data_IF_053099424870
#
_entry.id   IF_053099424870
#
_cell.length_a   1.000
_cell.length_b   1.000
_cell.length_c   1.000
_cell.angle_alpha   90.00
_cell.angle_beta   90.00
_cell.angle_gamma   90.00
#
_symmetry.space_group_name_H-M   'P 1'
#
loop_
_entity.id
_entity.type
_entity.pdbx_description
1 polymer ?
#
# COMPACT_ATOMS: atom_id res chain seq x y z
N UNK A 1 -52.19 38.92 -59.03
CA UNK A 1 -51.09 37.54 -59.21
C UNK A 1 -50.41 37.90 -58.20
N UNK A 2 -50.15 37.28 -56.81
CA UNK A 2 -48.81 37.22 -56.03
C UNK A 2 -49.42 36.51 -54.94
N UNK A 3 -50.15 35.43 -55.03
CA UNK A 3 -50.23 34.83 -53.85
C UNK A 3 -50.17 33.30 -53.71
N UNK A 4 -49.66 32.64 -54.39
CA UNK A 4 -49.92 31.15 -54.70
C UNK A 4 -47.93 30.44 -54.79
N UNK A 5 -47.13 31.57 -54.85
CA UNK A 5 -45.87 30.94 -54.79
C UNK A 5 -45.66 30.60 -53.46
N UNK A 6 -46.15 31.94 -52.53
CA UNK A 6 -45.60 31.82 -51.30
C UNK A 6 -45.50 29.96 -50.68
N UNK A 7 -46.94 29.38 -50.77
CA UNK A 7 -46.90 28.50 -49.95
C UNK A 7 -46.49 27.21 -50.21
N UNK A 8 -45.76 27.12 -51.98
CA UNK A 8 -44.66 25.84 -52.00
C UNK A 8 -43.64 26.11 -51.28
N UNK A 9 -42.96 27.50 -51.37
CA UNK A 9 -41.92 27.18 -50.49
C UNK A 9 -42.15 26.83 -48.94
N UNK A 10 -42.99 27.13 -48.08
CA UNK A 10 -43.22 27.07 -47.28
C UNK A 10 -43.35 25.23 -46.87
N UNK A 11 -44.13 24.61 -47.95
CA UNK A 11 -44.44 23.26 -47.59
C UNK A 11 -43.08 22.66 -48.33
N UNK A 12 -42.14 23.05 -49.13
CA UNK A 12 -40.55 22.69 -48.94
C UNK A 12 -39.53 22.81 -47.88
N UNK A 13 -39.87 23.82 -47.11
CA UNK A 13 -39.06 24.20 -46.08
C UNK A 13 -39.49 23.19 -44.84
N UNK A 14 -40.86 23.05 -44.50
CA UNK A 14 -41.38 22.30 -43.57
C UNK A 14 -41.08 20.72 -43.83
N UNK A 15 -41.14 20.54 -45.11
CA UNK A 15 -40.59 19.10 -45.38
C UNK A 15 -38.82 18.73 -44.97
N UNK A 16 -37.94 19.94 -45.64
CA UNK A 16 -36.88 19.99 -45.30
C UNK A 16 -36.57 19.81 -43.40
N UNK A 17 -37.03 20.62 -43.15
CA UNK A 17 -37.34 20.35 -42.12
C UNK A 17 -37.53 18.97 -40.75
N UNK A 18 -38.63 18.33 -41.38
CA UNK A 18 -39.14 17.01 -40.75
C UNK A 18 -37.93 15.90 -41.26
N UNK A 19 -37.14 16.15 -42.43
CA UNK A 19 -36.25 15.64 -43.02
C UNK A 19 -35.04 15.86 -41.53
N UNK A 20 -33.99 17.10 -41.62
CA UNK A 20 -33.49 17.40 -40.59
C UNK A 20 -33.60 16.87 -39.25
N UNK A 21 -34.89 16.93 -38.92
CA UNK A 21 -35.00 16.18 -37.76
C UNK A 21 -35.24 14.46 -37.24
N UNK A 22 -35.53 13.86 -38.66
CA UNK A 22 -35.52 12.64 -38.74
C UNK A 22 -34.12 12.03 -38.54
N UNK A 23 -33.33 13.12 -39.46
CA UNK A 23 -31.23 12.56 -39.19
C UNK A 23 -31.11 12.84 -38.15
N UNK A 24 -31.49 13.54 -37.31
CA UNK A 24 -31.22 13.94 -36.07
C UNK A 24 -31.28 12.73 -35.03
N UNK A 25 -32.56 12.41 -34.73
CA UNK A 25 -33.22 11.47 -34.20
C UNK A 25 -32.81 10.12 -35.01
N UNK A 26 -32.39 9.47 -35.78
CA UNK A 26 -31.65 8.51 -36.48
C UNK A 26 -30.12 8.24 -35.55
N UNK A 27 -29.66 9.55 -35.97
CA UNK A 27 -28.50 9.64 -34.75
C UNK A 27 -28.47 9.71 -33.61
N UNK A 28 -28.64 10.22 -32.87
CA UNK A 28 -29.05 9.72 -31.59
C UNK A 28 -29.32 8.78 -30.96
N UNK A 29 -30.09 7.62 -31.75
CA UNK A 29 -30.81 6.36 -31.80
C UNK A 29 -29.54 5.44 -31.66
N UNK A 30 -28.45 5.83 -33.02
CA UNK A 30 -27.77 4.80 -33.05
C UNK A 30 -26.59 4.87 -32.54
N UNK A 31 -26.37 6.15 -31.82
CA UNK A 31 -25.54 6.54 -30.58
C UNK A 31 -25.36 5.83 -29.41
N UNK A 32 -26.73 5.88 -29.18
CA UNK A 32 -27.62 5.33 -27.97
C UNK A 32 -27.01 4.36 -27.55
N UNK A 33 -27.66 3.03 -28.81
CA UNK A 33 -27.44 2.15 -29.28
C UNK A 33 -25.76 1.23 -29.44
N UNK A 34 -25.17 2.03 -29.71
CA UNK A 34 -23.40 1.96 -29.53
C UNK A 34 -22.86 1.82 -28.53
N UNK A 35 -23.02 2.68 -26.81
CA UNK A 35 -22.91 3.16 -25.84
C UNK A 35 -23.33 1.83 -25.08
N UNK A 36 -24.80 1.68 -25.94
CA UNK A 36 -25.35 0.31 -24.48
C UNK A 36 -25.05 -0.59 -25.21
N UNK A 37 -24.26 -1.16 -26.52
CA UNK A 37 -23.33 -2.32 -26.78
C UNK A 37 -22.09 -2.40 -26.20
N UNK A 38 -21.24 -1.02 -26.42
CA UNK A 38 -20.23 -0.77 -25.74
C UNK A 38 -19.87 -1.15 -24.16
N UNK A 39 -21.28 -0.37 -23.32
CA UNK A 39 -21.37 -1.02 -21.91
C UNK A 39 -21.77 -2.07 -21.80
N UNK A 40 -22.37 -2.99 -22.17
CA UNK A 40 -22.95 -3.88 -22.32
C UNK A 40 -21.02 -5.03 -22.51
N UNK A 41 -20.86 -4.89 -23.48
CA UNK A 41 -19.77 -5.37 -24.28
C UNK A 41 -18.39 -5.29 -22.94
N UNK A 42 -18.50 -4.33 -22.01
CA UNK A 42 -17.33 -3.69 -21.14
C UNK A 42 -18.22 -4.26 -20.15
N UNK A 43 -19.10 -4.90 -19.48
CA UNK A 43 -20.06 -5.25 -18.03
C UNK A 43 -19.83 -6.81 -18.33
N UNK A 44 -19.46 -7.26 -19.81
CA UNK A 44 -18.89 -8.84 -19.77
C UNK A 44 -17.54 -8.93 -19.64
N UNK A 45 -16.35 -8.37 -19.74
CA UNK A 45 -15.09 -7.93 -19.73
C UNK A 45 -14.39 -7.56 -18.19
N UNK A 46 -15.33 -7.57 -17.52
CA UNK A 46 -14.91 -6.33 -16.01
C UNK A 46 -16.10 -7.14 -14.74
N UNK A 47 -15.74 -6.69 -13.83
CA UNK A 47 -16.69 -6.91 -12.69
C UNK A 47 -16.12 -5.41 -11.39
N UNK A 48 -17.38 -4.68 -11.81
CA UNK A 48 -18.12 -3.74 -10.42
C UNK A 48 -17.44 -4.33 -9.36
N UNK A 49 -16.40 -3.14 -8.40
CA UNK A 49 -15.56 -3.45 -7.62
C UNK A 49 -15.88 -1.62 -6.89
N UNK A 50 -16.57 -1.92 -5.25
CA UNK A 50 -16.72 -0.90 -4.71
C UNK A 50 -14.97 -0.27 -3.84
N UNK A 51 -14.65 0.78 -3.63
CA UNK A 51 -13.15 0.82 -3.45
C UNK A 51 -13.50 2.47 -2.31
N UNK A 52 -12.45 2.93 -2.04
CA UNK A 52 -12.32 3.75 -0.95
C UNK A 52 -12.91 5.02 -1.30
N UNK A 53 -12.55 4.93 -3.10
CA UNK A 53 -12.58 6.74 -3.73
C UNK A 53 -13.66 6.66 -4.75
N UNK A 54 -14.82 5.26 -4.41
CA UNK A 54 -15.73 5.41 -5.23
C UNK A 54 -16.09 3.83 -6.20
N UNK A 55 -16.32 3.66 -7.26
CA UNK A 55 -16.64 2.05 -7.96
C UNK A 55 -16.31 2.41 -9.49
N UNK A 56 -15.09 1.12 -9.65
CA UNK A 56 -14.36 0.97 -10.87
C UNK A 56 -14.63 -0.57 -11.05
N UNK A 57 -14.83 -0.37 -12.82
CA UNK A 57 -15.17 -1.87 -13.40
C UNK A 57 -13.76 -2.46 -13.69
N UNK A 58 -13.16 -3.51 -12.87
CA UNK A 58 -12.02 -3.89 -13.06
C UNK A 58 -12.09 -4.99 -14.13
N UNK A 59 -11.14 -5.66 -14.69
CA UNK A 59 -11.28 -6.20 -15.90
C UNK A 59 -10.45 -7.21 -15.15
N UNK A 60 -11.56 -8.86 -15.78
CA UNK A 60 -11.09 -9.87 -15.32
C UNK A 60 -9.61 -10.20 -15.11
N UNK A 61 -8.73 -9.64 -16.06
CA UNK A 61 -7.75 -10.64 -16.74
C UNK A 61 -6.72 -8.68 -16.83
N UNK A 62 -6.61 -8.26 -16.08
CA UNK A 62 -5.78 -6.98 -16.40
C UNK A 62 -4.13 -7.29 -16.85
N UNK A 63 -3.58 -6.69 -17.61
CA UNK A 63 -2.37 -7.17 -18.52
C UNK A 63 -1.20 -5.69 -17.91
N UNK A 64 -2.12 -5.22 -18.29
CA UNK A 64 -1.45 -3.34 -17.68
C UNK A 64 -1.33 -3.07 -16.86
N UNK A 65 -0.93 -3.50 -15.79
CA UNK A 65 -1.00 -2.75 -14.32
C UNK A 65 -0.14 -1.88 -13.95
N UNK A 66 -0.85 -0.42 -13.22
CA UNK A 66 0.24 0.81 -12.81
C UNK A 66 -0.35 0.32 -11.52
N UNK A 67 0.88 0.78 -10.76
CA UNK A 67 0.75 0.52 -9.01
C UNK A 67 1.18 2.19 -8.51
N UNK A 68 0.20 2.71 -7.62
CA UNK A 68 0.40 3.88 -7.15
C UNK A 68 1.27 3.76 -5.44
N UNK A 69 1.86 3.10 -4.70
CA UNK A 69 2.57 2.95 -3.56
C UNK A 69 3.26 1.62 -3.91
N UNK A 70 3.98 1.72 -3.06
CA UNK A 70 4.86 0.29 -2.52
C UNK A 70 4.45 -1.18 -1.85
N UNK A 71 3.54 -0.61 -1.21
CA UNK A 71 2.52 -1.72 -0.14
C UNK A 71 1.77 -2.64 -1.75
N UNK A 72 1.29 -1.58 -2.51
CA UNK A 72 0.62 -2.19 -3.66
C UNK A 72 1.64 -2.75 -4.96
N UNK A 73 2.42 -2.61 -4.89
CA UNK A 73 3.60 -3.64 -5.72
C UNK A 73 4.33 -4.65 -4.84
N UNK A 74 4.36 -4.38 -3.70
CA UNK A 74 4.43 -5.72 -2.79
C UNK A 74 3.43 -7.00 -2.74
N UNK A 75 2.20 -6.42 -2.54
CA UNK A 75 1.21 -7.09 -3.05
C UNK A 75 0.65 -7.81 -4.85
N UNK A 76 0.96 -6.97 -5.16
CA UNK A 76 1.01 -7.30 -6.66
C UNK A 76 1.64 -8.82 -7.70
N UNK A 77 3.39 -8.34 -6.63
CA UNK A 77 4.58 -8.97 -6.57
C UNK A 77 4.20 -10.06 -6.00
N UNK A 78 3.43 -10.57 -4.98
CA UNK A 78 3.41 -11.44 -4.03
C UNK A 78 2.09 -12.59 -4.85
N UNK A 79 1.51 -11.56 -5.19
CA UNK A 79 0.19 -12.07 -5.95
C UNK A 79 0.56 -13.12 -7.45
N UNK A 80 2.27 -12.65 -7.91
CA UNK A 80 2.40 -13.23 -9.21
C UNK A 80 2.27 -12.29 -10.49
N UNK A 81 1.88 -11.08 -10.20
CA UNK A 81 1.44 -9.81 -11.47
C UNK A 81 2.97 -9.27 -11.50
N UNK A 82 3.32 -8.80 -12.50
CA UNK A 82 4.27 -7.86 -13.42
C UNK A 82 4.00 -6.35 -13.49
N UNK A 83 3.43 -5.53 -12.66
CA UNK A 83 2.96 -4.28 -12.88
C UNK A 83 4.17 -3.48 -13.93
N UNK A 84 3.45 -2.30 -14.63
CA UNK A 84 4.15 -2.12 -15.59
C UNK A 84 4.82 -0.68 -15.80
N UNK A 85 4.59 -0.35 -14.73
CA UNK A 85 5.01 1.11 -13.90
C UNK A 85 4.37 0.93 -12.18
N UNK A 86 5.43 1.87 -10.92
CA UNK A 86 5.18 1.86 -9.78
C UNK A 86 5.65 3.43 -9.86
N UNK A 87 5.09 3.50 -8.59
CA UNK A 87 5.90 4.89 -7.95
C UNK A 87 6.41 4.73 -6.54
N UNK A 88 7.57 5.61 -6.19
CA UNK A 88 8.21 5.02 -4.76
C UNK A 88 7.88 5.73 -4.25
N UNK A 89 8.06 5.26 -2.66
CA UNK A 89 7.45 5.51 -1.36
C UNK A 89 8.47 7.17 -0.80
N UNK A 90 7.43 8.16 -0.12
CA UNK A 90 8.25 9.45 0.02
C UNK A 90 9.44 9.46 0.74
N UNK A 91 9.35 9.05 1.66
CA UNK A 91 9.45 9.27 3.10
C UNK A 91 10.57 7.49 3.37
N UNK A 92 9.84 6.33 3.56
CA UNK A 92 10.47 5.41 4.33
C UNK A 92 11.56 4.47 3.18
N UNK A 93 12.65 3.76 3.19
CA UNK A 93 13.13 2.82 2.72
C UNK A 93 12.63 2.61 1.74
N UNK A 94 13.92 1.50 0.58
CA UNK A 94 12.96 1.20 -0.10
C UNK A 94 12.93 -0.72 -0.05
N UNK A 95 11.91 -0.87 -0.95
CA UNK A 95 11.58 -2.18 -0.90
C UNK A 95 12.28 -3.22 -1.71
N UNK A 96 13.25 -2.75 -2.74
CA UNK A 96 14.13 -3.22 -3.62
C UNK A 96 14.71 -4.63 -3.06
N UNK A 97 15.72 -4.50 -1.86
CA UNK A 97 16.24 -6.05 -1.29
C UNK A 97 14.66 -6.96 -1.35
N UNK A 98 13.55 -6.92 -0.91
CA UNK A 98 12.63 -7.92 -0.70
C UNK A 98 12.31 -8.55 -1.99
N UNK A 99 12.29 -7.46 -3.11
CA UNK A 99 11.51 -7.50 -4.72
C UNK A 99 12.35 -7.90 -5.52
N UNK A 100 13.34 -7.89 -5.06
CA UNK A 100 15.09 -8.08 -5.39
C UNK A 100 15.12 -9.15 -6.90
N UNK A 101 14.59 -10.76 -5.93
CA UNK A 101 14.76 -11.34 -7.01
C UNK A 101 13.32 -11.79 -7.31
N UNK A 102 12.50 -11.08 -7.02
CA UNK A 102 10.63 -11.26 -8.02
C UNK A 102 10.94 -10.57 -8.95
N UNK A 103 11.34 -9.81 -8.88
CA UNK A 103 10.92 -8.88 -10.60
C UNK A 103 11.80 -8.33 -10.89
N UNK A 104 12.32 -7.85 -12.23
CA UNK A 104 13.20 -7.27 -12.38
C UNK A 104 12.90 -5.32 -12.36
N UNK A 105 13.41 -4.74 -11.88
CA UNK A 105 13.42 -3.15 -11.84
C UNK A 105 13.06 -2.25 -13.18
N UNK A 106 14.12 -2.95 -13.74
CA UNK A 106 14.75 -2.59 -15.03
C UNK A 106 13.26 -2.50 -16.11
N UNK A 107 11.58 -3.18 -16.06
CA UNK A 107 11.07 -3.17 -16.88
C UNK A 107 10.07 -2.79 -16.13
N UNK A 108 10.39 -2.39 -15.13
CA UNK A 108 8.92 -1.22 -14.26
C UNK A 108 9.22 -0.06 -14.40
N UNK A 109 8.37 0.95 -15.27
CA UNK A 109 8.91 2.20 -15.22
C UNK A 109 8.87 2.84 -13.81
N UNK A 110 9.38 3.79 -13.56
CA UNK A 110 9.38 4.74 -12.50
C UNK A 110 8.28 6.18 -12.78
N UNK A 111 7.39 6.25 -11.62
CA UNK A 111 7.31 7.26 -11.74
C UNK A 111 6.61 8.05 -11.15
N UNK A 112 7.78 8.32 -10.18
CA UNK A 112 8.15 9.13 -8.99
C UNK A 112 7.54 8.74 -7.78
N UNK A 113 7.65 10.04 -7.03
CA UNK A 113 6.97 9.72 -5.78
C UNK A 113 5.21 9.46 -5.40
N UNK A 114 4.87 8.54 -4.62
CA UNK A 114 3.51 8.44 -4.23
C UNK A 114 2.73 9.79 -4.10
N UNK A 115 3.63 10.78 -3.62
CA UNK A 115 2.82 12.32 -3.32
C UNK A 115 2.79 12.98 -4.77
N UNK A 116 3.63 12.89 -5.72
CA UNK A 116 3.19 13.45 -7.26
C UNK A 116 4.07 12.76 -8.30
N UNK A 117 2.79 11.61 -8.69
CA UNK A 117 3.47 10.39 -9.85
C UNK A 117 3.13 11.67 -10.89
N UNK A 118 4.01 10.74 -12.18
CA UNK A 118 3.88 11.74 -13.58
C UNK A 118 3.18 11.23 -14.52
N UNK A 119 1.61 12.26 -14.38
CA UNK A 119 0.56 11.36 -15.26
C UNK A 119 0.63 11.27 -16.34
N UNK A 120 1.63 12.15 -17.30
CA UNK A 120 2.00 11.86 -18.37
C UNK A 120 2.46 10.63 -19.06
N UNK A 121 3.72 10.07 -18.12
CA UNK A 121 4.11 9.00 -18.25
C UNK A 121 2.80 7.74 -18.04
N UNK A 122 2.00 7.82 -17.40
CA UNK A 122 1.36 7.10 -17.04
C UNK A 122 0.04 6.65 -18.15
N UNK A 123 -0.40 8.09 -18.78
CA UNK A 123 -0.84 8.10 -20.23
C UNK A 123 -0.60 7.34 -21.06
N UNK A 124 1.01 7.94 -21.24
CA UNK A 124 1.76 7.02 -22.51
C UNK A 124 1.81 5.56 -22.05
N UNK A 125 1.79 4.68 -21.22
CA UNK A 125 2.13 3.83 -20.94
C UNK A 125 0.37 2.65 -20.83
N UNK A 126 -0.63 3.51 -21.51
CA UNK A 126 -2.40 3.15 -21.44
C UNK A 126 -2.20 1.86 -20.54
N UNK A 127 -2.51 1.89 -19.10
CA UNK A 127 -2.93 1.11 -18.55
C UNK A 127 -3.74 0.28 -18.59
N UNK A 128 -4.64 -0.86 -18.27
CA UNK A 128 -6.00 -1.17 -18.44
C UNK A 128 -6.24 -1.22 -16.90
N UNK A 129 -5.64 -1.02 -15.96
CA UNK A 129 -6.05 -1.02 -14.30
C UNK A 129 -4.64 -0.22 -13.56
N UNK A 130 -5.40 0.77 -12.74
CA UNK A 130 -4.54 1.48 -11.83
C UNK A 130 -5.10 0.94 -10.30
N UNK A 131 -4.16 0.43 -9.28
CA UNK A 131 -4.07 0.06 -8.51
C UNK A 131 -3.10 0.93 -7.31
N UNK A 132 -3.92 1.17 -6.31
CA UNK A 132 -3.32 1.91 -4.80
C UNK A 132 -3.83 1.83 -3.60
N UNK A 133 -3.13 2.06 -2.86
CA UNK A 133 -3.80 2.34 -0.99
C UNK A 133 -3.48 3.58 -0.72
N UNK A 134 -2.85 4.47 -1.23
CA UNK A 134 -2.63 6.05 -0.86
C UNK A 134 -2.87 6.87 -2.43
N UNK A 135 -3.88 6.51 -2.84
CA UNK A 135 -4.15 7.46 -4.20
C UNK A 135 -4.93 8.88 -3.38
N UNK A 136 -4.36 10.33 -3.66
CA UNK A 136 -4.49 11.04 -3.73
C UNK A 136 -6.03 11.21 -4.15
N UNK A 137 -7.35 11.86 -3.08
CA UNK A 137 -8.48 11.96 -3.58
C UNK A 137 -8.44 13.03 -5.11
N UNK A 138 -7.84 13.91 -5.04
CA UNK A 138 -7.91 15.41 -6.05
C UNK A 138 -6.79 14.61 -7.32
N UNK A 139 -6.07 13.29 -7.69
CA UNK A 139 -6.03 12.95 -8.75
C UNK A 139 -6.94 11.93 -9.15
N UNK A 140 -7.76 11.17 -8.25
CA UNK A 140 -8.61 10.24 -8.24
C UNK A 140 -9.23 10.50 -9.54
N UNK A 141 -9.72 11.59 -9.95
CA UNK A 141 -10.58 11.36 -11.20
C UNK A 141 -10.13 11.74 -12.83
N UNK A 142 -8.76 11.95 -12.77
CA UNK A 142 -7.59 11.86 -13.95
C UNK A 142 -7.19 10.78 -14.12
N UNK A 143 -6.97 9.87 -12.54
CA UNK A 143 -6.53 8.71 -13.24
C UNK A 143 -7.71 7.76 -13.64
N UNK A 144 -8.88 8.07 -13.31
CA UNK A 144 -10.07 7.13 -13.63
C UNK A 144 -10.73 7.49 -15.28
N UNK A 145 -9.93 8.71 -15.25
CA UNK A 145 -9.80 8.68 -17.37
C UNK A 145 -8.95 8.49 -17.73
N UNK A 146 -8.02 7.91 -17.34
CA UNK A 146 -6.65 7.06 -18.23
C UNK A 146 -7.02 5.53 -18.06
N UNK A 147 -7.55 5.26 -17.24
CA UNK A 147 -8.04 3.71 -17.08
C UNK A 147 -8.95 3.73 -15.27
N UNK A 148 -9.44 2.12 -15.54
CA UNK A 148 -10.08 1.93 -14.54
C UNK A 148 -9.24 1.46 -13.14
N UNK A 149 -9.82 2.72 -12.04
CA UNK A 149 -8.79 2.83 -10.96
C UNK A 149 -9.37 2.33 -9.72
N UNK A 150 -8.66 2.01 -8.55
CA UNK A 150 -9.32 1.32 -7.39
C UNK A 150 -8.25 1.27 -5.94
N UNK A 151 -8.82 2.73 -5.11
CA UNK A 151 -7.96 2.91 -3.89
C UNK A 151 -8.62 1.97 -3.31
N UNK A 152 -7.67 1.35 -2.33
CA UNK A 152 -7.99 0.58 -0.87
C UNK A 152 -7.59 0.92 0.23
N UNK A 153 -8.25 0.92 1.41
CA UNK A 153 -8.12 1.35 2.27
C UNK A 153 -6.78 1.17 2.94
N UNK A 154 -5.96 1.93 3.28
CA UNK A 154 -4.55 0.83 3.59
C UNK A 154 -5.14 0.89 5.33
N UNK A 155 -4.45 -0.07 5.70
CA UNK A 155 -5.41 -1.01 7.16
C UNK A 155 -3.40 -1.84 8.10
N UNK A 156 -2.73 -0.99 8.64
CA UNK A 156 -1.39 -1.70 9.31
C UNK A 156 -1.83 -2.91 9.75
N UNK A 157 -2.94 -2.78 10.62
CA UNK A 157 -3.77 -4.21 11.92
C UNK A 157 -4.11 -4.89 11.03
N UNK A 158 -4.82 -4.78 9.93
CA UNK A 158 -5.83 -5.51 8.81
C UNK A 158 -5.15 -5.85 7.67
N UNK A 159 -3.59 -6.09 7.15
CA UNK A 159 -2.60 -6.51 6.24
C UNK A 159 -3.09 -7.38 5.67
N UNK A 160 -3.85 -8.56 6.54
CA UNK A 160 -3.94 -9.98 5.62
C UNK A 160 -5.22 -9.98 4.86
N UNK A 161 -6.23 -8.29 5.24
CA UNK A 161 -7.33 -8.36 4.77
C UNK A 161 -7.64 -7.69 3.28
N UNK A 162 -5.95 -6.68 3.62
CA UNK A 162 -5.60 -6.01 2.84
C UNK A 162 -4.96 -7.03 1.48
N UNK A 163 -4.17 -7.82 1.73
CA UNK A 163 -3.70 -8.88 0.64
C UNK A 163 -5.15 -9.88 0.29
N UNK A 164 -5.94 -10.03 0.68
CA UNK A 164 -7.29 -10.54 0.56
C UNK A 164 -8.31 -9.86 -0.72
N UNK A 165 -8.27 -8.78 -0.46
CA UNK A 165 -9.02 -7.63 -1.30
C UNK A 165 -8.25 -7.71 -2.51
N UNK A 166 -6.99 -7.24 -2.63
CA UNK A 166 -6.11 -6.85 -3.66
C UNK A 166 -6.90 -8.24 -4.54
N UNK A 167 -6.24 -9.47 -3.79
CA UNK A 167 -6.70 -10.80 -4.68
C UNK A 167 -7.91 -10.98 -5.01
N UNK A 168 -8.97 -10.55 -4.47
CA UNK A 168 -10.63 -10.80 -4.60
C UNK A 168 -10.70 -10.12 -6.55
N UNK A 169 -10.25 -8.33 -6.16
CA UNK A 169 -9.73 -7.61 -7.32
C UNK A 169 -9.10 -8.34 -8.10
N UNK A 170 -8.49 -9.30 -8.35
CA UNK A 170 -7.50 -10.19 -9.32
C UNK A 170 -7.32 -11.48 -9.56
N UNK A 171 -8.17 -11.74 -9.02
CA UNK A 171 -8.69 -13.49 -9.28
C UNK A 171 -7.66 -14.13 -8.89
N UNK A 172 -6.77 -13.56 -7.83
CA UNK A 172 -6.00 -14.25 -7.08
C UNK A 172 -6.21 -14.90 -5.17
N UNK A 173 -7.58 -15.39 -5.15
CA UNK A 173 -7.56 -15.36 -3.67
C UNK A 173 -7.06 -16.71 -3.43
N UNK A 174 -6.75 -18.08 -4.35
CA UNK A 174 -6.01 -19.17 -4.33
C UNK A 174 -4.55 -18.92 -3.58
N UNK A 175 -4.05 -17.80 -4.53
CA UNK A 175 -2.50 -17.59 -3.97
C UNK A 175 -1.80 -17.01 -2.82
N UNK A 176 -3.47 -15.71 -2.54
CA UNK A 176 -3.47 -15.47 -1.44
C UNK A 176 -3.94 -16.03 0.05
N UNK A 177 -4.44 -17.33 -0.23
CA UNK A 177 -4.33 -18.35 0.67
C UNK A 177 -3.20 -18.60 1.01
N UNK A 178 -2.60 -19.41 0.22
CA UNK A 178 -1.47 -20.23 0.14
C UNK A 178 -0.57 -19.03 0.65
N UNK A 179 -0.38 -17.98 0.21
CA UNK A 179 0.80 -17.48 1.22
C UNK A 179 0.38 -17.45 2.73
N UNK A 180 -0.66 -16.79 2.73
CA UNK A 180 -0.71 -16.59 4.24
C UNK A 180 -0.77 -18.08 5.73
N UNK A 181 -1.13 -19.17 4.56
CA UNK A 181 -0.83 -20.15 5.41
C UNK A 181 0.23 -20.60 5.58
N UNK A 182 1.22 -20.70 4.02
CA UNK A 182 2.98 -20.45 4.77
C UNK A 182 3.50 -19.50 5.92
N UNK A 183 2.70 -18.29 5.71
CA UNK A 183 3.38 -17.52 6.78
C UNK A 183 2.81 -17.77 7.61
N UNK A 184 1.32 -18.72 8.34
CA UNK A 184 1.23 -19.25 9.65
C UNK A 184 2.01 -20.16 10.00
N UNK A 185 2.24 -20.88 9.38
CA UNK A 185 3.14 -22.48 9.12
C UNK A 185 4.94 -22.05 9.55
N UNK A 186 5.01 -20.60 9.33
CA UNK A 186 6.06 -20.25 9.62
C UNK A 186 6.13 -19.67 11.23
N UNK A 187 5.31 -18.80 11.37
CA UNK A 187 4.81 -18.08 12.40
C UNK A 187 5.17 -19.59 13.85
N UNK A 188 4.47 -20.62 13.65
CA UNK A 188 4.30 -21.76 14.31
C UNK A 188 5.75 -22.57 14.59
N UNK A 189 6.61 -22.36 13.39
CA UNK A 189 7.69 -23.03 13.70
C UNK A 189 8.77 -22.06 14.30
N UNK A 190 8.58 -20.71 14.33
CA UNK A 190 9.28 -19.49 15.36
C UNK A 190 8.78 -19.84 16.70
N UNK A 191 7.62 -19.92 16.94
CA UNK A 191 6.81 -19.68 17.83
C UNK A 191 7.71 -21.28 19.11
N UNK A 192 7.75 -22.30 18.44
CA UNK A 192 8.08 -23.52 19.04
C UNK A 192 9.62 -23.35 19.14
N UNK A 193 10.47 -23.08 18.30
CA UNK A 193 11.99 -22.77 18.93
C UNK A 193 12.27 -21.58 19.77
N UNK A 194 11.55 -20.55 19.84
CA UNK A 194 10.97 -19.33 21.28
C UNK A 194 10.54 -19.67 22.48
N UNK A 195 9.69 -21.23 22.40
CA UNK A 195 8.74 -21.66 23.46
C UNK A 195 9.63 -21.94 24.74
N UNK A 196 11.04 -22.16 24.73
CA UNK A 196 12.06 -22.70 25.72
C UNK A 196 12.39 -21.25 26.87
N UNK A 197 11.74 -20.37 26.02
CA UNK A 197 11.74 -19.36 27.11
C UNK A 197 10.39 -18.96 28.05
N UNK A 198 11.00 -19.18 29.50
CA UNK A 198 10.21 -18.93 30.23
C UNK A 198 9.07 -17.65 30.56
N UNK A 199 9.53 -16.67 30.06
CA UNK A 199 8.45 -15.27 29.64
C UNK A 199 8.60 -15.01 28.54
N UNK A 200 7.38 -13.96 28.20
CA UNK A 200 7.58 -13.12 27.09
C UNK A 200 8.60 -12.17 26.60
N UNK A 201 9.34 -12.60 25.41
CA UNK A 201 10.48 -11.79 24.70
C UNK A 201 9.43 -10.18 24.80
N UNK A 202 10.11 -9.38 25.39
CA UNK A 202 9.85 -8.06 25.14
C UNK A 202 10.60 -7.10 23.80
N UNK A 203 9.68 -6.93 23.18
CA UNK A 203 10.43 -6.24 21.66
C UNK A 203 10.34 -4.67 21.84
N UNK A 204 10.86 -3.48 21.80
CA UNK A 204 10.87 -2.46 21.07
C UNK A 204 11.03 -1.98 20.16
N UNK A 205 10.18 -1.51 18.71
CA UNK A 205 10.30 -1.42 17.51
C UNK A 205 10.62 0.22 17.84
N UNK A 206 11.36 1.20 16.61
CA UNK A 206 11.49 2.48 16.60
C UNK A 206 11.65 2.70 15.43
N UNK A 207 11.64 4.01 15.20
CA UNK A 207 11.72 4.99 13.85
C UNK A 207 12.37 6.08 14.07
N UNK A 208 13.17 6.03 12.91
CA UNK A 208 14.06 7.23 13.17
C UNK A 208 13.76 8.22 11.76
N UNK A 209 13.38 9.05 11.56
CA UNK A 209 12.86 9.82 10.12
C UNK A 209 13.94 10.99 10.18
N UNK A 210 13.58 11.52 8.87
CA UNK A 210 14.56 12.81 8.37
C UNK A 210 14.03 14.19 8.91
N UNK A 211 15.01 15.21 9.77
CA UNK A 211 14.71 16.02 10.25
C UNK A 211 13.64 16.04 11.49
N UNK A 212 13.39 15.16 12.16
CA UNK A 212 12.81 15.01 13.56
C UNK A 212 14.01 15.03 14.54
N UNK A 213 13.70 15.58 15.56
CA UNK A 213 14.25 15.72 16.95
C UNK A 213 13.88 15.45 17.85
N UNK A 214 12.39 14.44 17.67
CA UNK A 214 11.85 13.28 17.77
C UNK A 214 12.18 12.06 17.41
N UNK A 215 11.87 10.48 18.09
CA UNK A 215 11.60 9.20 17.55
C UNK A 215 10.78 8.82 17.73
N UNK A 216 10.25 7.68 17.01
CA UNK A 216 9.02 7.06 16.84
C UNK A 216 9.05 5.53 18.00
N UNK A 217 8.74 5.13 18.58
CA UNK A 217 8.05 3.64 18.99
C UNK A 217 6.89 3.24 17.93
N UNK A 218 7.07 2.09 17.38
CA UNK A 218 5.71 1.23 16.90
C UNK A 218 4.99 1.21 17.82
N UNK A 219 3.80 1.25 17.81
CA UNK A 219 2.57 0.33 18.92
C UNK A 219 1.93 -0.68 18.62
N UNK A 220 1.04 -1.24 19.25
CA UNK A 220 0.02 -2.03 18.65
C UNK A 220 -0.47 -2.26 17.25
N UNK A 221 -0.87 -0.94 16.90
CA UNK A 221 -1.89 -0.19 15.99
C UNK A 221 -0.58 -0.43 14.53
N UNK A 222 1.17 -0.84 14.79
CA UNK A 222 1.55 -0.60 13.62
C UNK A 222 1.84 -2.16 12.95
N UNK A 223 2.13 -2.21 12.16
CA UNK A 223 1.94 -3.29 10.72
C UNK A 223 3.17 -3.94 11.49
N UNK A 224 4.19 -4.15 11.96
CA UNK A 224 5.44 -4.46 12.57
C UNK A 224 4.67 -5.19 14.01
N UNK A 225 3.98 -4.09 14.78
CA UNK A 225 4.40 -5.05 15.92
C UNK A 225 2.98 -6.12 15.89
N UNK A 226 1.86 -5.65 14.94
CA UNK A 226 1.19 -6.45 14.53
C UNK A 226 1.39 -8.14 14.29
N UNK A 227 2.49 -7.81 13.58
CA UNK A 227 3.48 -9.12 13.01
C UNK A 227 3.83 -9.99 13.83
N UNK A 228 4.86 -8.66 14.92
CA UNK A 228 5.50 -9.79 15.53
C UNK A 228 4.51 -10.19 17.35
N UNK A 229 3.47 -10.06 17.44
CA UNK A 229 2.63 -9.94 18.19
C UNK A 229 1.79 -11.72 17.96
N UNK A 230 1.60 -11.63 16.57
CA UNK A 230 1.25 -13.02 15.88
C UNK A 230 2.38 -14.38 16.95
N UNK A 231 3.33 -13.79 16.86
CA UNK A 231 4.32 -15.36 17.46
C UNK A 231 4.16 -15.49 19.16
N UNK A 232 2.72 -14.69 19.44
CA UNK A 232 2.68 -14.64 21.04
C UNK A 232 3.78 -14.66 22.30
N UNK A 233 4.83 -15.30 21.92
CA UNK A 233 5.64 -15.44 22.49
C UNK A 233 6.94 -13.87 22.81
N UNK A 234 5.94 -12.95 22.00
CA UNK A 234 6.67 -11.77 22.11
C UNK A 234 5.82 -10.82 22.87
N UNK A 235 6.08 -9.55 22.95
CA UNK A 235 5.34 -8.53 23.20
C UNK A 235 6.11 -7.19 23.45
N UNK A 236 5.22 -5.99 23.27
CA UNK A 236 6.13 -4.92 23.42
C UNK A 236 6.32 -4.35 24.96
N UNK A 237 6.91 -3.61 25.57
CA UNK A 237 7.42 -3.00 27.05
C UNK A 237 5.83 -2.20 27.59
N UNK A 238 5.57 -3.01 28.81
CA UNK A 238 4.27 -2.66 29.39
C UNK A 238 3.81 -1.03 29.54
N UNK A 239 5.37 -0.20 29.37
CA UNK A 239 5.14 0.90 29.83
C UNK A 239 5.11 1.76 28.24
N UNK A 240 5.27 0.66 27.34
CA UNK A 240 5.07 1.61 25.98
C UNK A 240 3.46 1.70 25.60
N UNK A 241 2.74 0.20 26.04
CA UNK A 241 1.74 -0.26 26.07
C UNK A 241 0.42 1.39 26.90
N UNK A 242 1.04 1.43 28.24
CA UNK A 242 0.52 2.47 28.56
C UNK A 242 0.38 4.16 27.89
N UNK A 243 1.49 3.99 26.91
CA UNK A 243 1.27 5.34 25.94
C UNK A 243 0.49 5.35 25.10
N UNK A 244 -0.29 4.49 24.41
CA UNK A 244 -1.03 4.13 23.46
C UNK A 244 -2.15 4.89 23.67
N UNK A 245 -2.71 5.39 24.84
CA UNK A 245 -4.07 6.44 25.49
C UNK A 245 -3.37 7.48 24.87
N UNK A 246 -2.59 7.98 24.31
CA UNK A 246 -2.30 9.17 23.91
C UNK A 246 -3.02 9.69 22.60
N UNK A 247 -3.52 10.86 22.37
CA UNK A 247 -4.25 11.22 20.94
C UNK A 247 -2.83 11.10 19.84
N UNK A 248 -3.30 10.35 18.97
CA UNK A 248 -2.87 10.26 17.65
C UNK A 248 -1.83 9.02 17.66
N UNK A 249 -2.11 8.68 18.85
CA UNK A 249 -1.49 6.93 18.57
C UNK A 249 -1.77 5.68 17.86
N UNK A 250 -3.18 6.15 16.79
CA UNK A 250 -4.27 5.25 15.91
C UNK A 250 -3.15 4.77 15.11
N UNK A 251 -2.21 6.03 14.58
CA UNK A 251 -1.22 5.48 13.42
C UNK A 251 -0.28 5.01 13.60
N UNK A 252 0.03 4.22 14.26
CA UNK A 252 0.70 3.03 14.72
C UNK A 252 1.81 3.44 15.56
N UNK A 253 2.44 4.61 16.04
CA UNK A 253 3.54 5.13 16.84
C UNK A 253 2.73 6.17 17.61
N UNK A 254 4.07 6.32 18.63
CA UNK A 254 4.52 7.41 19.75
C UNK A 254 5.68 8.01 19.48
N UNK A 255 5.42 9.60 19.35
CA UNK A 255 6.59 10.34 19.37
C UNK A 255 7.09 10.08 21.25
N UNK A 256 8.46 10.19 21.19
CA UNK A 256 9.36 10.16 22.09
C UNK A 256 10.78 11.05 21.82
N UNK A 257 10.76 11.51 23.17
CA UNK A 257 11.78 12.61 23.30
C UNK A 257 12.97 12.04 24.34
N UNK A 258 14.02 12.26 23.74
CA UNK A 258 15.55 11.83 24.71
C UNK A 258 15.21 11.83 25.78
N UNK A 259 14.70 12.58 26.69
CA UNK A 259 14.44 12.80 28.21
C UNK A 259 13.44 11.37 28.35
N UNK A 260 12.29 10.62 27.69
CA UNK A 260 11.35 9.76 28.12
C UNK A 260 12.22 8.45 27.01
N UNK A 261 13.43 8.21 26.73
CA UNK A 261 13.76 7.46 26.19
C UNK A 261 14.02 6.02 27.06
N UNK A 262 14.13 6.10 28.45
CA UNK A 262 13.61 4.76 29.27
C UNK A 262 12.01 4.08 29.19
N UNK A 263 11.13 4.87 27.95
CA UNK A 263 10.41 4.02 27.19
C UNK A 263 10.43 3.09 26.35
N UNK A 264 11.72 3.13 25.23
CA UNK A 264 12.30 2.09 24.67
C UNK A 264 13.11 1.00 25.52
N UNK A 265 13.13 0.84 26.07
CA UNK A 265 14.35 -0.20 26.84
C UNK A 265 13.30 -1.53 26.89
N UNK A 266 14.01 -2.72 26.49
CA UNK A 266 13.47 -3.63 26.08
C UNK A 266 14.21 -4.95 25.85
N UNK A 267 13.98 -6.14 26.35
CA UNK A 267 14.57 -7.51 25.62
C UNK A 267 15.79 -7.06 24.57
N UNK A 268 15.05 -6.54 23.45
CA UNK A 268 15.69 -6.31 22.21
C UNK A 268 15.41 -5.12 21.57
N UNK A 269 15.92 -4.48 20.83
CA UNK A 269 15.38 -3.15 20.20
C UNK A 269 15.65 -3.13 18.69
N UNK A 270 14.62 -2.86 17.99
CA UNK A 270 15.04 -2.77 16.12
C UNK A 270 14.72 -1.64 16.24
N UNK A 271 15.45 -1.09 14.92
CA UNK A 271 15.75 0.66 15.31
C UNK A 271 15.81 0.59 13.66
N UNK A 272 14.52 1.40 12.84
CA UNK A 272 14.17 1.25 11.31
C UNK A 272 14.52 2.62 10.76
N UNK A 273 15.45 2.62 10.02
CA UNK A 273 16.17 4.15 9.82
C UNK A 273 15.71 4.80 8.37
N UNK A 274 14.92 5.37 8.45
CA UNK A 274 14.60 6.16 7.01
C UNK A 274 15.65 6.73 6.32
N UNK A 275 16.07 6.88 5.56
CA UNK A 275 16.60 7.13 4.81
C UNK A 275 17.05 9.28 4.75
N UNK A 276 18.59 9.09 5.11
CA UNK A 276 18.67 10.88 5.91
C UNK A 276 18.25 10.63 7.20
N UNK A 277 18.14 9.95 8.07
CA UNK A 277 17.73 9.82 9.15
C UNK A 277 18.70 9.60 10.71
N UNK A 278 20.43 9.02 9.38
CA UNK A 278 21.28 8.77 10.16
C UNK A 278 21.67 9.76 11.42
N UNK A 279 21.62 11.72 11.17
CA UNK A 279 21.85 12.38 12.28
C UNK A 279 20.81 12.67 12.97
N UNK A 280 19.78 11.77 12.86
CA UNK A 280 18.55 12.37 14.20
C UNK A 280 19.22 10.96 14.97
N UNK A 281 19.14 9.37 14.47
CA UNK A 281 19.56 8.72 15.52
C UNK A 281 21.08 8.75 15.98
N UNK A 282 22.20 9.61 15.37
CA UNK A 282 23.53 9.79 15.96
C UNK A 282 23.42 10.57 17.58
N UNK A 283 22.27 11.45 17.27
CA UNK A 283 22.12 11.96 18.32
C UNK A 283 21.71 11.41 20.08
N UNK A 284 20.65 10.83 18.68
CA UNK A 284 20.09 9.65 20.57
C UNK A 284 21.44 8.87 21.06
N UNK A 285 22.28 7.86 20.36
CA UNK A 285 22.96 6.84 20.26
C UNK A 285 24.16 8.06 21.18
N UNK A 286 24.74 8.85 20.99
CA UNK A 286 25.67 10.16 21.53
C UNK A 286 25.42 10.36 23.03
N UNK A 287 23.77 10.16 23.30
CA UNK A 287 23.27 10.65 24.86
C UNK A 287 23.83 10.38 25.90
N UNK A 288 24.20 10.10 27.23
CA UNK A 288 24.54 9.73 28.07
C UNK A 288 23.16 9.41 28.16
N UNK A 289 21.38 9.32 28.21
CA UNK A 289 20.35 9.00 28.73
C UNK A 289 20.69 7.72 27.75
N UNK A 290 20.79 7.37 26.39
CA UNK A 290 20.73 6.12 25.55
C UNK A 290 21.71 5.18 26.49
N UNK A 291 23.02 5.04 27.26
CA UNK A 291 23.62 4.49 27.35
C UNK A 291 23.06 4.04 28.57
N UNK A 292 22.43 4.42 29.18
CA UNK A 292 21.42 3.76 30.88
C UNK A 292 20.50 2.72 30.17
N UNK A 293 19.86 2.41 29.03
CA UNK A 293 19.24 1.49 28.62
C UNK A 293 19.55 0.08 29.07
N UNK A 294 19.26 -0.84 29.31
CA UNK A 294 19.48 -2.27 29.86
C UNK A 294 19.94 -3.12 28.14
N UNK A 295 19.05 -3.07 27.21
CA UNK A 295 18.69 -3.23 25.91
C UNK A 295 20.35 -2.54 25.23
N UNK A 296 20.76 -1.53 25.76
CA UNK A 296 21.96 -1.23 24.98
C UNK A 296 23.33 -1.61 25.59
N UNK A 297 23.27 -1.64 26.79
CA UNK A 297 24.41 -2.46 27.54
C UNK A 297 24.10 -3.70 27.39
N UNK A 298 23.16 -4.27 27.14
CA UNK A 298 23.31 -6.05 26.26
C UNK A 298 23.90 -6.11 25.15
N UNK A 299 23.88 -5.11 24.46
CA UNK A 299 24.59 -4.81 22.53
C UNK A 299 23.29 -5.69 22.12
N UNK A 300 21.93 -5.42 22.35
CA UNK A 300 20.85 -6.05 21.60
C UNK A 300 19.62 -5.31 21.02
N UNK A 301 21.03 -4.49 20.04
CA UNK A 301 19.97 -2.99 19.76
C UNK A 301 20.76 -3.44 18.20
N UNK A 302 19.50 -3.52 17.12
CA UNK A 302 19.47 -4.10 16.13
C UNK A 302 18.92 -3.31 14.86
N UNK A 303 19.79 -2.56 13.56
CA UNK A 303 19.46 -1.91 12.85
C UNK A 303 18.88 -2.59 11.38
N UNK A 304 17.68 -1.98 11.31
CA UNK A 304 16.88 -2.80 10.42
C UNK A 304 16.48 -1.62 9.54
N UNK A 305 15.76 -2.04 7.89
CA UNK A 305 15.41 -1.21 6.83
C UNK A 305 13.67 -0.87 7.20
N UNK A 306 13.55 0.41 6.89
CA UNK A 306 12.39 1.05 7.29
C UNK A 306 11.52 0.46 6.14
N UNK A 307 11.93 0.14 5.20
CA UNK A 307 11.43 0.54 3.96
C UNK A 307 10.20 -1.03 3.99
N UNK A 308 10.43 -1.78 5.17
CA UNK A 308 10.01 -2.87 5.13
C UNK A 308 9.76 -3.05 6.80
N UNK A 309 10.09 -2.45 7.68
CA UNK A 309 10.08 -2.38 8.81
C UNK A 309 8.00 -1.32 9.20
N UNK A 310 8.17 -0.03 8.60
CA UNK A 310 7.16 0.60 8.95
C UNK A 310 5.99 0.24 8.56
N UNK A 311 5.95 -0.08 7.01
CA UNK A 311 4.61 -0.36 6.15
C UNK A 311 5.16 -1.63 5.92
N UNK A 312 3.56 -2.48 5.21
CA UNK A 312 4.04 -3.34 4.41
C UNK A 312 3.00 -4.57 4.30
N UNK A 313 3.42 -5.64 3.76
CA UNK A 313 2.51 -6.65 3.55
C UNK A 313 3.08 -8.31 3.68
N UNK A 314 2.53 -9.07 3.17
CA UNK A 314 2.83 -10.73 3.45
C UNK A 314 4.47 -10.85 3.16
N UNK A 315 5.13 -10.31 2.05
CA UNK A 315 6.74 -9.87 1.56
C UNK A 315 7.66 -9.35 3.15
N UNK A 316 6.97 -8.30 3.20
CA UNK A 316 7.28 -7.59 4.22
C UNK A 316 7.23 -8.29 6.03
N UNK A 317 6.32 -8.74 6.07
CA UNK A 317 5.79 -9.62 6.90
C UNK A 317 6.70 -10.57 7.12
N UNK A 318 7.20 -11.42 6.26
CA UNK A 318 8.15 -12.75 6.28
C UNK A 318 9.64 -12.13 5.85
N UNK A 319 10.35 -10.67 5.56
CA UNK A 319 11.29 -10.38 5.93
C UNK A 319 11.67 -9.49 7.35
N UNK A 320 10.29 -9.46 8.05
CA UNK A 320 10.43 -9.15 9.43
C UNK A 320 10.92 -10.21 10.51
N UNK A 321 10.26 -11.00 10.06
CA UNK A 321 10.67 -13.07 10.60
C UNK A 321 12.31 -13.08 10.64
N UNK A 322 12.61 -12.51 9.11
CA UNK A 322 13.50 -13.28 8.64
C UNK A 322 14.65 -12.48 9.93
N UNK A 323 15.04 -11.26 9.60
CA UNK A 323 15.22 -10.35 10.95
C UNK A 323 15.55 -10.93 12.06
N UNK A 324 14.03 -10.87 12.49
CA UNK A 324 14.06 -11.93 14.30
C UNK A 324 15.42 -13.19 14.08
N UNK A 325 14.71 -14.24 13.27
CA UNK A 325 15.86 -15.69 13.00
C UNK A 325 17.05 -14.83 13.29
N UNK A 326 17.52 -14.31 12.38
CA UNK A 326 18.89 -13.80 11.91
C UNK A 326 19.59 -13.09 13.56
N UNK A 327 18.54 -12.23 14.08
CA UNK A 327 19.31 -11.09 14.88
C UNK A 327 19.11 -12.00 16.47
N UNK A 328 17.82 -12.87 16.58
CA UNK A 328 17.87 -13.70 17.78
C UNK A 328 18.27 -14.96 18.44
N UNK A 329 18.73 -15.80 16.99
CA UNK A 329 18.97 -16.75 16.86
C UNK A 329 20.73 -17.11 17.45
N UNK A 330 21.40 -15.46 16.65
CA UNK A 330 22.66 -15.54 16.98
C UNK A 330 23.60 -15.95 18.47
N UNK A 331 22.33 -15.34 19.51
CA UNK A 331 22.72 -15.17 20.85
C UNK A 331 22.83 -16.18 21.44
N UNK A 332 22.69 -17.61 21.10
CA UNK A 332 23.07 -19.40 21.42
C UNK A 332 24.01 -19.52 21.33
N UNK A 333 24.72 -18.86 20.45
CA UNK A 333 26.22 -19.34 19.98
C UNK A 333 27.42 -18.65 21.05
#
# INVERSE_FOLDING_TARGET
>A
MSRKFSWQYIKLFLVGLLIVVCLQSCQDVFQQSIQIQRSAVLASECRTVRHELGESCIPYRPQRVVVMDQESLEILVALGFKPIAATTANRVGNKAPILQNRVDFTEIVDLGKEGNPNLEKIVQLKPDLILGMFINPQIYPLLSQIAPTASIEYSQTNWKKTLLLFADMLDQRPKASELLSAFQQRIELIQARLAEQTSKLKISAMRFYTDASLTQFLNQNSFTINVLEELKTISIPEKQRQEIQVPNSDWGYVNVSLERIDLLDADAMFVALDPGSEDSFKLYVTSPLWQTLDVVQQKRVYTVDSGYWIFGNILSANAILDDLCKYLDQEKS
#
